data_IF_804368086775
#
_entry.id   IF_804368086775
#
_cell.length_a   1.000
_cell.length_b   1.000
_cell.length_c   1.000
_cell.angle_alpha   90.00
_cell.angle_beta   90.00
_cell.angle_gamma   90.00
#
_symmetry.space_group_name_H-M   'P 1'
#
loop_
_entity.id
_entity.type
_entity.pdbx_description
1 polymer ?
#
# COMPACT_ATOMS: atom_id res chain seq x y z
N UNK A 1 9.46 -9.19 13.16
CA UNK A 1 8.78 -9.52 12.47
C UNK A 1 9.06 -8.88 11.30
N UNK A 2 9.17 -9.03 9.45
CA UNK A 2 9.38 -8.81 8.44
C UNK A 2 8.70 -7.89 7.84
N UNK A 3 9.18 -6.71 7.68
CA UNK A 3 8.05 -5.55 6.70
C UNK A 3 7.30 -6.53 5.33
N UNK A 4 7.49 -7.52 5.19
CA UNK A 4 6.79 -8.88 3.86
C UNK A 4 6.05 -9.42 4.79
N UNK A 5 5.97 -10.17 5.87
CA UNK A 5 5.11 -10.65 6.97
C UNK A 5 3.92 -9.88 7.50
N UNK A 6 3.72 -8.68 7.73
CA UNK A 6 3.12 -7.48 7.93
C UNK A 6 2.42 -7.23 7.21
N UNK A 7 2.94 -6.59 5.57
CA UNK A 7 2.07 -6.39 4.63
C UNK A 7 1.42 -7.12 3.63
N UNK A 8 2.14 -8.35 3.59
CA UNK A 8 1.61 -9.34 2.37
C UNK A 8 -0.54 -9.36 2.83
N UNK A 9 -0.86 -9.61 4.36
CA UNK A 9 -1.77 -9.77 4.06
C UNK A 9 -2.94 -8.29 3.74
N UNK A 10 -2.97 -7.14 4.07
CA UNK A 10 -3.41 -5.89 3.58
C UNK A 10 -3.54 -5.59 1.82
N UNK A 11 -2.00 -6.08 1.48
CA UNK A 11 -2.23 -5.90 -0.08
C UNK A 11 -2.70 -7.09 -0.39
N UNK A 12 -2.68 -7.94 -0.82
CA UNK A 12 -3.21 -9.40 -0.89
C UNK A 12 -4.65 -9.51 -0.83
N UNK A 13 -5.29 -8.78 0.02
CA UNK A 13 -6.95 -8.55 0.87
C UNK A 13 -7.16 -6.89 -0.34
N UNK A 14 -6.53 -5.76 -0.39
CA UNK A 14 -6.84 -4.81 -1.48
C UNK A 14 -6.91 -5.39 -2.91
N UNK A 15 -5.69 -6.09 -2.99
CA UNK A 15 -5.44 -6.82 -4.14
C UNK A 15 -6.71 -7.58 -5.01
N UNK A 16 -6.98 -8.64 -3.95
CA UNK A 16 -8.37 -9.47 -4.12
C UNK A 16 -9.45 -8.43 -4.46
N UNK A 17 -9.85 -7.67 -3.78
CA UNK A 17 -10.84 -6.41 -3.55
C UNK A 17 -10.74 -6.11 -5.07
N UNK A 18 -9.56 -5.20 -5.56
CA UNK A 18 -9.28 -5.10 -6.96
C UNK A 18 -9.97 -5.36 -7.87
N UNK A 19 -9.38 -7.03 -8.06
CA UNK A 19 -9.98 -8.18 -9.18
C UNK A 19 -11.25 -8.03 -9.13
N UNK A 20 -11.67 -8.40 -7.72
CA UNK A 20 -13.07 -8.49 -7.74
C UNK A 20 -14.00 -7.21 -8.92
N UNK A 21 -13.18 -6.09 -8.08
CA UNK A 21 -14.08 -4.73 -9.52
C UNK A 21 -13.81 -4.93 -10.61
N UNK A 22 -12.40 -5.65 -10.92
CA UNK A 22 -11.89 -5.42 -12.16
C UNK A 22 -12.51 -6.98 -13.20
N UNK A 23 -13.17 -7.77 -12.01
CA UNK A 23 -14.01 -8.69 -13.34
C UNK A 23 -15.43 -8.55 -13.86
N UNK A 24 -16.07 -7.57 -12.85
CA UNK A 24 -17.23 -6.52 -13.36
C UNK A 24 -16.74 -5.74 -14.32
N UNK A 25 -16.01 -4.80 -14.23
CA UNK A 25 -15.73 -4.15 -15.28
C UNK A 25 -16.32 -4.51 -17.11
N UNK A 26 -17.09 -3.69 -17.54
CA UNK A 26 -17.74 -4.27 -18.73
C UNK A 26 -16.82 -4.18 -19.98
N UNK A 27 -16.08 -2.82 -19.85
CA UNK A 27 -15.41 -2.70 -20.92
C UNK A 27 -13.89 -3.11 -20.73
N UNK A 28 -13.60 -4.01 -20.21
CA UNK A 28 -12.15 -5.11 -20.17
C UNK A 28 -12.84 -6.17 -20.35
N UNK A 29 -11.92 -6.70 -21.52
CA UNK A 29 -11.83 -8.04 -22.42
C UNK A 29 -11.38 -9.02 -21.32
N UNK A 30 -12.19 -10.15 -21.48
CA UNK A 30 -12.15 -11.23 -21.05
C UNK A 30 -10.76 -11.40 -20.67
N UNK A 31 -10.00 -11.77 -21.63
CA UNK A 31 -8.56 -12.43 -21.42
C UNK A 31 -7.73 -11.42 -20.61
N UNK A 32 -8.12 -10.14 -20.24
CA UNK A 32 -7.06 -9.40 -19.18
C UNK A 32 -7.21 -9.92 -17.63
N UNK A 33 -8.73 -9.93 -17.68
CA UNK A 33 -9.43 -10.51 -16.56
C UNK A 33 -8.37 -11.72 -16.13
N UNK A 34 -8.73 -12.31 -17.00
CA UNK A 34 -7.74 -14.28 -16.86
C UNK A 34 -6.45 -13.52 -16.23
N UNK A 35 -5.64 -12.89 -17.21
CA UNK A 35 -4.17 -12.23 -17.04
C UNK A 35 -4.18 -11.98 -15.16
N UNK A 36 -5.02 -11.00 -15.16
CA UNK A 36 -5.16 -10.04 -13.91
C UNK A 36 -5.87 -11.42 -12.68
N UNK A 37 -5.81 -12.65 -12.75
CA UNK A 37 -6.36 -13.46 -11.83
C UNK A 37 -5.25 -14.34 -11.78
N UNK A 38 -4.93 -14.46 -12.75
CA UNK A 38 -3.53 -15.27 -12.93
C UNK A 38 -2.48 -14.76 -12.03
N UNK A 39 -2.07 -13.33 -12.47
CA UNK A 39 -0.69 -12.76 -11.59
C UNK A 39 -1.46 -12.64 -9.68
N UNK A 40 -2.50 -12.32 -9.48
CA UNK A 40 -3.11 -12.99 -8.55
C UNK A 40 -2.37 -14.10 -7.61
N UNK A 41 -3.14 -15.41 -8.81
CA UNK A 41 -2.87 -16.27 -8.20
C UNK A 41 -1.60 -16.80 -7.86
N UNK A 42 -0.61 -16.26 -8.75
CA UNK A 42 0.77 -16.95 -8.25
C UNK A 42 1.19 -15.93 -7.11
N UNK A 43 1.31 -14.42 -6.66
CA UNK A 43 0.96 -14.11 -5.97
C UNK A 43 0.53 -14.35 -4.47
N UNK A 44 -0.48 -14.88 -4.70
CA UNK A 44 -1.01 -15.57 -3.68
C UNK A 44 -0.60 -16.52 -2.84
N UNK A 45 0.04 -17.48 -3.66
CA UNK A 45 0.39 -18.66 -3.82
C UNK A 45 2.18 -18.82 -3.42
N UNK A 46 2.65 -18.02 -3.83
CA UNK A 46 3.87 -17.46 -3.09
C UNK A 46 4.07 -16.83 -1.78
N UNK A 47 3.32 -15.79 -1.31
CA UNK A 47 2.79 -15.32 0.02
C UNK A 47 2.07 -16.14 0.79
N UNK A 48 1.56 -17.10 0.60
CA UNK A 48 0.35 -17.75 0.95
C UNK A 48 0.78 -17.99 2.44
N UNK A 49 1.91 -18.32 3.26
CA UNK A 49 2.31 -18.55 4.56
C UNK A 49 2.48 -17.22 5.09
N UNK A 50 2.95 -15.98 4.77
CA UNK A 50 2.56 -14.58 5.50
C UNK A 50 1.41 -13.96 5.33
N UNK A 51 0.72 -14.41 4.45
CA UNK A 51 -0.99 -14.37 4.19
C UNK A 51 -1.81 -14.91 5.30
N UNK A 52 -1.09 -16.25 5.91
CA UNK A 52 -2.18 -16.31 6.53
C UNK A 52 -1.71 -16.18 8.13
N UNK A 53 -0.72 -16.03 8.27
CA UNK A 53 -0.01 -15.51 9.70
C UNK A 53 -0.77 -14.16 10.07
N UNK A 54 -0.93 -13.00 8.73
CA UNK A 54 -1.42 -11.71 8.99
C UNK A 54 -2.75 -12.37 9.07
N UNK A 55 -3.54 -13.24 8.57
CA UNK A 55 -5.04 -13.42 9.52
C UNK A 55 -4.81 -14.10 10.70
N UNK A 56 -4.15 -14.39 10.94
CA UNK A 56 -3.87 -15.13 12.55
C UNK A 56 -3.81 -13.97 13.36
N UNK A 57 -2.82 -13.10 13.15
CA UNK A 57 -2.66 -12.05 14.11
C UNK A 57 -4.17 -11.08 13.92
N UNK A 58 -4.71 -10.50 12.97
CA UNK A 58 -5.85 -10.17 12.22
C UNK A 58 -6.74 -10.67 13.79
N UNK A 59 -7.04 -12.17 13.47
CA UNK A 59 -8.27 -12.09 14.39
C UNK A 59 -7.88 -12.16 16.06
N UNK A 60 -6.05 -12.20 16.00
CA UNK A 60 -6.19 -11.98 17.54
C UNK A 60 -6.15 -10.52 18.05
N UNK A 61 -5.58 -9.67 17.17
CA UNK A 61 -6.03 -8.18 17.58
C UNK A 61 -5.98 -7.11 16.35
N UNK A 62 -7.60 -6.74 16.28
CA UNK A 62 -7.47 -6.37 14.87
C UNK A 62 -6.83 -4.99 14.76
N UNK A 63 -7.29 -4.41 16.17
CA UNK A 63 -6.62 -3.01 16.15
C UNK A 63 -5.32 -2.35 16.14
N UNK A 64 -4.59 -3.24 16.88
CA UNK A 64 -3.17 -3.49 16.52
C UNK A 64 -2.56 -3.54 15.24
N UNK A 65 -3.10 -4.71 14.91
CA UNK A 65 -2.93 -5.11 13.10
C UNK A 65 -3.20 -4.18 12.47
N UNK A 66 -4.14 -3.06 12.52
CA UNK A 66 -4.53 -1.81 11.33
C UNK A 66 -3.57 -0.69 11.70
N UNK A 67 -2.65 -0.48 12.96
CA UNK A 67 -1.89 0.08 13.05
C UNK A 67 -0.80 -0.06 12.13
N UNK A 68 -0.44 -1.34 12.57
CA UNK A 68 1.20 -1.98 11.92
C UNK A 68 0.76 -1.89 10.21
N UNK A 69 -0.27 -1.90 10.01
CA UNK A 69 -0.22 -2.11 8.60
C UNK A 69 0.16 -0.54 7.84
N UNK A 70 -0.79 0.38 8.63
CA UNK A 70 -0.46 1.92 8.11
C UNK A 70 0.87 2.27 8.04
N UNK A 71 1.39 1.63 9.42
CA UNK A 71 2.89 1.82 9.22
C UNK A 71 4.37 1.15 7.97
N UNK A 72 3.40 0.15 8.26
CA UNK A 72 4.54 -1.02 7.53
C UNK A 72 4.02 -0.69 5.73
N UNK A 73 2.69 -0.05 5.41
CA UNK A 73 2.42 0.23 4.19
C UNK A 73 3.50 1.88 4.01
N UNK A 74 2.79 2.75 4.62
CA UNK A 74 3.90 4.19 4.53
C UNK A 74 5.25 3.63 4.37
N UNK A 75 5.97 2.82 5.35
CA UNK A 75 7.61 2.41 4.81
C UNK A 75 7.32 1.95 3.71
N UNK A 76 6.52 0.95 3.21
CA UNK A 76 6.78 0.15 2.17
C UNK A 76 6.69 1.18 0.57
N UNK A 77 5.54 2.33 0.78
CA UNK A 77 5.42 3.77 0.01
C UNK A 77 6.92 4.16 -0.35
N UNK A 78 7.22 4.32 1.09
CA UNK A 78 8.33 5.12 0.64
C UNK A 78 9.50 4.80 -0.01
N UNK A 79 10.07 3.56 0.33
CA UNK A 79 11.12 2.71 -0.57
C UNK A 79 10.68 2.62 -2.14
N UNK A 80 9.05 2.12 -2.59
CA UNK A 80 8.84 2.52 -3.47
C UNK A 80 9.02 3.43 -4.35
N UNK A 81 8.67 4.52 -3.52
CA UNK A 81 8.99 6.15 -4.29
C UNK A 81 10.05 6.31 -4.84
N UNK A 82 11.32 5.98 -3.87
CA UNK A 82 12.52 6.14 -4.14
C UNK A 82 12.85 5.06 -5.18
N UNK A 83 12.18 4.13 -5.70
CA UNK A 83 12.49 3.08 -6.85
C UNK A 83 11.63 3.94 -7.83
N UNK A 84 10.68 4.50 -7.65
CA UNK A 84 9.81 4.84 -8.84
C UNK A 84 10.47 6.08 -9.22
N UNK A 85 10.47 7.42 -8.45
CA UNK A 85 11.47 8.70 -9.24
C UNK A 85 12.25 8.67 -10.51
N UNK A 86 13.24 7.76 -10.21
CA UNK A 86 14.12 7.18 -11.10
C UNK A 86 13.46 6.59 -12.72
N UNK A 87 12.88 6.39 -12.43
CA UNK A 87 12.07 5.37 -13.70
C UNK A 87 10.85 6.66 -14.24
N UNK A 88 10.49 7.14 -13.19
CA UNK A 88 9.18 8.84 -14.15
C UNK A 88 10.45 9.29 -14.74
N UNK A 89 11.39 10.15 -13.81
CA UNK A 89 12.45 10.58 -14.66
C UNK A 89 12.82 10.01 -16.00
N UNK A 90 13.04 8.87 -16.25
CA UNK A 90 13.46 8.12 -17.96
C UNK A 90 12.23 8.61 -18.34
N UNK A 91 10.98 7.78 -18.17
CA UNK A 91 9.88 8.08 -18.69
C UNK A 91 9.41 9.81 -19.29
N UNK A 92 9.97 10.43 -18.23
CA UNK A 92 9.91 12.19 -18.74
C UNK A 92 10.18 12.28 -20.24
N UNK A 93 11.60 12.09 -19.74
CA UNK A 93 12.50 12.18 -20.88
C UNK A 93 12.34 11.59 -22.44
N UNK A 94 12.04 10.50 -22.49
CA UNK A 94 11.85 9.57 -23.74
C UNK A 94 10.28 9.72 -24.10
N UNK A 95 9.26 9.24 -23.11
CA UNK A 95 8.50 9.04 -23.65
C UNK A 95 6.88 10.39 -23.47
N UNK A 96 7.21 10.90 -22.41
CA UNK A 96 5.72 12.03 -21.85
C UNK A 96 5.47 13.01 -23.16
N UNK A 97 4.28 12.38 -23.50
CA UNK A 97 3.66 13.31 -24.10
C UNK A 97 2.90 15.06 -23.44
N UNK A 98 3.54 15.88 -24.42
CA UNK A 98 2.70 17.17 -23.60
C UNK A 98 1.63 16.93 -22.47
N UNK A 99 0.77 16.35 -22.80
CA UNK A 99 -0.57 15.93 -22.36
C UNK A 99 -0.45 15.04 -20.87
N UNK A 100 0.27 14.42 -20.74
CA UNK A 100 0.47 13.39 -19.44
C UNK A 100 1.58 14.10 -18.74
N UNK A 101 2.40 14.71 -19.35
CA UNK A 101 3.60 15.98 -18.61
C UNK A 101 2.96 17.01 -17.93
N UNK A 102 1.78 17.50 -18.35
CA UNK A 102 0.57 18.19 -18.06
C UNK A 102 -0.17 18.26 -16.08
N UNK A 103 -0.21 16.94 -16.57
CA UNK A 103 -0.97 16.19 -15.79
C UNK A 103 -0.51 15.25 -14.57
N UNK A 104 0.46 14.35 -15.03
CA UNK A 104 0.37 13.39 -14.20
C UNK A 104 1.87 14.11 -13.23
N UNK A 105 3.06 14.29 -14.11
CA UNK A 105 4.29 15.29 -13.34
C UNK A 105 3.54 15.98 -11.93
N UNK A 106 2.55 17.15 -12.04
CA UNK A 106 2.64 17.87 -10.97
C UNK A 106 1.58 17.08 -9.92
N UNK A 107 0.86 16.14 -10.43
CA UNK A 107 -0.31 15.08 -9.53
C UNK A 107 0.65 14.18 -8.64
N UNK A 108 1.50 13.63 -9.64
CA UNK A 108 2.60 12.72 -9.06
C UNK A 108 4.00 13.60 -7.66
N UNK A 109 4.16 14.61 -8.36
CA UNK A 109 5.08 15.51 -7.55
C UNK A 109 4.53 16.17 -6.20
N UNK A 110 3.08 17.03 -6.51
CA UNK A 110 3.07 17.28 -5.04
C UNK A 110 2.34 16.08 -3.77
N UNK A 111 1.74 15.12 -5.07
CA UNK A 111 1.10 13.84 -3.73
C UNK A 111 2.27 13.28 -3.34
N UNK A 112 3.94 13.34 -3.60
CA UNK A 112 4.88 12.66 -2.91
C UNK A 112 5.02 13.59 -2.03
N UNK A 113 5.12 15.13 -1.92
CA UNK A 113 5.49 16.05 -1.33
C UNK A 113 4.63 15.98 -0.06
N UNK A 114 3.43 15.80 -0.09
CA UNK A 114 2.34 16.28 0.99
C UNK A 114 2.56 14.60 1.25
N UNK A 115 2.58 13.38 0.53
CA UNK A 115 2.97 12.11 1.43
C UNK A 115 4.28 12.55 2.00
N UNK A 116 5.44 12.66 2.14
CA UNK A 116 6.57 13.29 2.53
C UNK A 116 6.12 14.11 3.84
N UNK A 117 5.55 15.02 3.50
CA UNK A 117 5.18 15.88 4.71
C UNK A 117 4.27 15.47 5.80
N UNK A 118 3.12 14.28 5.33
CA UNK A 118 2.47 13.60 6.45
C UNK A 118 3.67 12.29 7.35
N UNK A 119 4.70 12.03 6.02
CA UNK A 119 5.32 10.65 6.79
C UNK A 119 6.17 11.05 7.67
N UNK A 120 7.02 12.03 7.16
CA UNK A 120 7.92 12.75 8.43
C UNK A 120 7.13 13.21 9.66
N UNK A 121 5.92 13.84 9.91
CA UNK A 121 5.41 14.12 10.82
C UNK A 121 4.85 12.47 11.53
N UNK A 122 4.22 11.89 11.29
CA UNK A 122 4.38 10.63 11.43
C UNK A 122 5.45 9.78 12.02
N UNK A 123 6.04 10.14 11.37
CA UNK A 123 7.87 9.01 12.04
C UNK A 123 8.20 10.18 13.33
N UNK A 124 8.34 10.99 13.08
CA UNK A 124 8.67 11.88 14.59
C UNK A 124 7.43 12.00 15.68
N UNK A 125 6.29 11.61 15.50
CA UNK A 125 5.49 11.79 16.30
C UNK A 125 4.60 10.46 16.81
N UNK A 126 4.95 9.45 15.89
CA UNK A 126 4.42 8.14 15.84
C UNK A 126 4.90 7.48 17.51
N UNK A 127 5.79 7.65 18.30
CA UNK A 127 6.04 7.29 19.48
C UNK A 127 5.11 8.14 20.79
N UNK A 128 4.69 9.30 20.17
CA UNK A 128 4.11 9.91 21.56
C UNK A 128 2.64 9.57 21.28
N UNK A 129 2.25 10.01 19.70
CA UNK A 129 1.09 9.31 19.45
C UNK A 129 0.45 8.19 20.04
N UNK A 130 1.56 7.05 20.22
CA UNK A 130 1.02 5.71 20.75
C UNK A 130 0.88 5.64 21.90
N UNK A 131 1.71 6.58 22.85
CA UNK A 131 1.53 6.42 24.22
C UNK A 131 0.37 7.71 24.74
N UNK A 132 -0.06 8.48 23.90
CA UNK A 132 -1.62 9.05 23.74
C UNK A 132 -2.42 8.53 23.94
N UNK A 133 -2.77 7.51 22.68
CA UNK A 133 -3.60 6.28 22.55
C UNK A 133 -3.73 5.15 23.56
N UNK A 134 -2.53 4.42 24.14
CA UNK A 134 -2.76 3.99 25.32
C UNK A 134 -2.89 4.41 26.79
N UNK A 135 -2.38 5.70 26.66
CA UNK A 135 -3.29 6.59 27.88
C UNK A 135 -5.03 6.99 27.79
N UNK A 136 -5.60 7.22 26.42
CA UNK A 136 -6.85 7.17 26.64
C UNK A 136 -7.65 5.98 26.82
N UNK A 137 -7.22 5.00 26.10
CA UNK A 137 -7.77 3.25 26.23
C UNK A 137 -7.48 2.78 27.86
N UNK A 138 -6.70 3.16 28.44
CA UNK A 138 -6.29 2.75 29.67
C UNK A 138 -6.93 3.57 30.59
N UNK A 139 -7.48 5.05 30.87
CA UNK A 139 -8.39 5.87 31.54
C UNK A 139 -9.67 5.07 31.18
N UNK A 140 -10.24 4.40 29.90
CA UNK A 140 -11.57 4.16 29.97
C UNK A 140 -12.07 2.99 30.35
N UNK A 141 -11.19 2.23 30.98
CA UNK A 141 -11.41 1.20 32.33
C UNK A 141 -12.21 1.41 33.55
#
# INVERSE_FOLDING_TARGET
MTLLEVVAFPVLFIWFVGLLLTLFRRDLESHWKFFFFLVFCFYLVQFFPEFWEGVARWKENPKAEILLWISAMGNSIYVFLFFLWPLVLIRIYYSASNNLSKTLIPALAYGTVLYWALFFLWTMYSKEFNGWLHQIFTISK
#
